data_IF_384183257004
#
_entry.id   IF_384183257004
#
_cell.length_a   1.000
_cell.length_b   1.000
_cell.length_c   1.000
_cell.angle_alpha   90.00
_cell.angle_beta   90.00
_cell.angle_gamma   90.00
#
_symmetry.space_group_name_H-M   'P 1'
#
loop_
_entity.id
_entity.type
_entity.pdbx_description
1 polymer ?
#
# COMPACT_ATOMS: atom_id res chain seq x y z
N UNK A 1 11.81 9.77 -0.68
CA UNK A 1 10.42 9.67 0.40
C UNK A 1 9.66 8.56 0.80
N UNK A 2 9.16 8.19 1.50
CA UNK A 2 8.23 6.77 2.03
C UNK A 2 6.87 6.83 1.57
N UNK A 3 6.50 6.16 1.02
CA UNK A 3 4.97 6.12 0.88
C UNK A 3 4.48 4.52 0.97
N UNK A 4 3.87 4.44 2.03
CA UNK A 4 2.83 3.25 2.20
C UNK A 4 1.58 2.98 1.24
N UNK A 5 1.63 2.01 0.24
CA UNK A 5 1.01 1.81 -0.84
C UNK A 5 -0.19 0.29 -0.35
N UNK A 6 -1.17 0.62 0.51
CA UNK A 6 -1.81 -0.69 0.84
C UNK A 6 -2.90 -0.56 -0.58
N UNK A 7 -2.96 -1.56 -1.08
CA UNK A 7 -3.51 -2.04 -2.40
C UNK A 7 -4.37 -3.11 -2.21
N UNK A 8 -5.58 -3.11 -2.21
CA UNK A 8 -6.55 -4.10 -2.75
C UNK A 8 -6.90 -4.77 -4.34
N UNK A 9 -5.91 -6.03 -4.67
CA UNK A 9 -5.80 -6.27 -5.81
C UNK A 9 -6.70 -6.78 -6.31
N UNK A 10 -8.24 -7.13 -6.16
CA UNK A 10 -9.18 -6.97 -6.45
C UNK A 10 -9.55 -5.81 -7.69
N UNK A 11 -10.18 -5.19 -6.11
CA UNK A 11 -10.53 -3.68 -7.00
C UNK A 11 -9.80 -2.67 -7.27
N UNK A 12 -7.83 -2.90 -7.45
CA UNK A 12 -7.63 -2.34 -7.65
C UNK A 12 -7.15 -0.88 -6.52
N UNK A 13 -8.07 -1.03 -5.67
CA UNK A 13 -8.42 -0.01 -4.89
C UNK A 13 -6.98 0.08 -3.88
N UNK A 14 -6.45 1.60 -3.94
CA UNK A 14 -5.02 2.16 -3.52
C UNK A 14 -5.65 2.72 -2.05
N UNK A 15 -4.83 2.67 -0.86
CA UNK A 15 -4.92 3.21 0.13
C UNK A 15 -3.22 4.07 0.36
N UNK A 16 -2.80 5.44 -0.01
CA UNK A 16 -1.75 5.87 0.61
C UNK A 16 -1.72 6.63 1.59
N UNK A 17 -0.73 6.34 2.31
CA UNK A 17 -0.06 7.40 3.28
C UNK A 17 1.20 7.36 3.39
N UNK A 18 1.55 8.74 3.52
CA UNK A 18 3.00 9.29 3.92
C UNK A 18 3.73 8.44 4.94
N UNK A 19 4.91 7.80 5.18
CA UNK A 19 5.51 7.49 6.08
C UNK A 19 6.85 8.47 6.03
N UNK A 20 7.32 9.13 7.66
CA UNK A 20 8.32 9.58 8.15
C UNK A 20 9.45 8.67 8.15
N UNK A 21 9.14 7.48 8.63
CA UNK A 21 9.81 6.15 8.55
C UNK A 21 9.62 4.89 7.95
N UNK A 22 10.84 4.07 7.53
CA UNK A 22 10.64 3.10 7.25
C UNK A 22 10.72 1.83 8.05
N UNK A 23 9.56 2.42 9.20
CA UNK A 23 9.96 1.49 10.75
C UNK A 23 8.61 0.59 10.66
N UNK A 24 8.48 -0.50 11.15
CA UNK A 24 7.81 -1.41 11.17
C UNK A 24 6.38 -0.93 12.32
N UNK A 25 7.10 -0.38 13.40
CA UNK A 25 6.24 0.47 14.14
C UNK A 25 4.91 1.19 13.60
N UNK A 26 5.33 2.43 12.61
CA UNK A 26 4.55 3.25 11.79
C UNK A 26 3.78 2.59 10.82
N UNK A 27 4.13 1.44 9.65
CA UNK A 27 3.63 0.73 9.57
C UNK A 27 2.46 0.01 10.11
N UNK A 28 2.55 -0.50 10.82
CA UNK A 28 1.45 -1.19 12.18
C UNK A 28 0.36 -0.07 12.59
N UNK A 29 0.80 0.65 12.94
CA UNK A 29 -0.13 1.98 13.18
C UNK A 29 -0.65 2.13 11.99
N UNK A 30 -0.48 2.58 11.00
CA UNK A 30 -1.32 2.89 9.53
C UNK A 30 -2.30 1.60 9.07
N UNK A 31 -1.53 0.43 9.45
CA UNK A 31 -2.53 -0.66 9.35
C UNK A 31 -3.90 -0.90 10.16
N UNK A 32 -3.55 -0.82 11.44
CA UNK A 32 -4.34 -0.68 12.43
C UNK A 32 -5.60 0.25 12.10
N UNK A 33 -5.26 1.42 11.40
CA UNK A 33 -6.46 2.15 11.39
C UNK A 33 -7.28 2.48 10.18
N UNK A 34 -6.54 1.39 8.81
CA UNK A 34 -7.13 0.67 7.68
C UNK A 34 -7.82 -0.35 8.21
N UNK A 35 -7.78 -1.48 8.99
CA UNK A 35 -7.89 -2.45 9.13
C UNK A 35 -9.34 -2.30 10.48
N UNK A 36 -9.11 -1.35 10.86
CA UNK A 36 -10.42 -1.08 12.01
C UNK A 36 -11.72 0.06 10.87
N UNK A 37 -11.11 0.32 9.59
CA UNK A 37 -12.13 1.39 9.23
C UNK A 37 -12.71 0.24 8.21
N UNK A 38 -11.75 -0.69 7.61
CA UNK A 38 -12.38 -1.49 6.00
C UNK A 38 -12.56 -2.73 7.04
N UNK A 39 -12.00 -3.41 7.97
CA UNK A 39 -11.77 -4.71 8.08
C UNK A 39 -10.12 -4.85 7.73
N UNK A 40 -9.99 -6.46 8.42
CA UNK A 40 -8.73 -6.94 8.20
C UNK A 40 -8.56 -7.75 6.86
N UNK A 41 -7.78 -7.79 6.03
CA UNK A 41 -7.62 -8.58 4.99
C UNK A 41 -7.64 -10.32 5.43
N UNK A 42 -8.22 -11.04 4.42
CA UNK A 42 -7.67 -12.62 4.62
C UNK A 42 -6.48 -12.74 4.14
N UNK A 43 -5.17 -12.27 3.33
CA UNK A 43 -4.20 -12.63 3.05
C UNK A 43 -3.60 -10.87 3.04
N UNK A 44 -2.47 -11.05 3.82
CA UNK A 44 -1.49 -9.99 3.65
C UNK A 44 -0.50 -10.01 3.64
N UNK A 45 -0.05 -9.30 2.19
CA UNK A 45 1.39 -9.52 0.97
C UNK A 45 2.40 -8.55 1.02
N UNK A 46 3.28 -8.81 1.74
CA UNK A 46 4.19 -7.82 1.80
C UNK A 46 5.46 -7.71 0.87
N UNK A 47 6.02 -7.11 -0.09
CA UNK A 47 6.98 -7.23 -1.04
C UNK A 47 8.13 -6.48 -0.40
N UNK A 48 9.12 -7.75 -0.18
CA UNK A 48 11.03 -7.66 -0.43
C UNK A 48 11.15 -7.12 1.09
N UNK A 49 10.90 -6.28 1.70
CA UNK A 49 11.46 -6.42 3.12
C UNK A 49 10.73 -6.88 4.44
N UNK A 50 11.94 -7.43 4.93
CA UNK A 50 12.11 -8.53 6.03
C UNK A 50 12.00 -7.56 7.27
N UNK A 51 11.97 -6.16 7.20
CA UNK A 51 11.49 -4.93 7.57
C UNK A 51 10.30 -4.85 7.86
N UNK A 52 9.78 -5.25 7.22
CA UNK A 52 7.98 -5.38 7.50
C UNK A 52 7.51 -6.54 8.07
N UNK A 53 8.05 -7.45 8.07
CA UNK A 53 7.42 -8.71 9.25
C UNK A 53 8.76 -8.59 11.04
N UNK A 54 8.21 -7.49 10.87
CA UNK A 54 9.16 -7.37 12.49
C UNK A 54 7.62 -7.95 13.34
N UNK A 55 8.00 -8.48 14.58
CA UNK A 55 7.24 -9.11 15.73
C UNK A 55 5.78 -8.00 16.01
N UNK A 56 6.28 -6.84 15.30
CA UNK A 56 5.28 -5.83 15.84
C UNK A 56 3.75 -6.25 14.82
N UNK A 57 4.11 -6.72 13.25
CA UNK A 57 3.01 -6.61 12.48
C UNK A 57 2.52 -7.93 12.11
N UNK A 58 3.10 -9.13 13.14
CA UNK A 58 2.70 -10.23 13.57
C UNK A 58 1.82 -10.21 14.90
N UNK A 59 2.32 -9.38 15.59
CA UNK A 59 1.20 -9.04 16.53
C UNK A 59 0.22 -8.35 16.17
N UNK A 60 -0.09 -7.22 15.36
CA UNK A 60 -1.64 -6.59 14.81
C UNK A 60 -2.00 -7.76 14.10
N UNK A 61 -1.50 -8.19 13.04
CA UNK A 61 -2.20 -9.38 13.05
C UNK A 61 -2.73 -10.57 13.24
N UNK A 62 -2.33 -10.92 14.72
CA UNK A 62 -2.63 -12.02 15.29
C UNK A 62 -3.72 -11.13 16.23
N UNK A 63 -4.22 -9.95 16.17
CA UNK A 63 -5.35 -9.64 16.61
C UNK A 63 -6.74 -9.78 15.89
N UNK A 64 -6.80 -10.30 14.41
CA UNK A 64 -7.57 -11.13 13.57
C UNK A 64 -6.93 -12.64 12.94
N UNK A 65 -7.96 -13.71 13.89
CA UNK A 65 -7.52 -15.14 13.73
C UNK A 65 -7.56 -15.24 11.90
N UNK A 66 -8.12 -14.99 10.88
CA UNK A 66 -7.95 -15.21 10.07
C UNK A 66 -7.42 -14.69 8.76
N UNK A 67 -6.74 -13.26 9.27
CA UNK A 67 -5.48 -12.83 8.85
C UNK A 67 -3.96 -13.94 8.46
N UNK A 68 -3.69 -13.96 7.47
CA UNK A 68 -3.05 -14.77 6.90
C UNK A 68 -1.59 -13.74 6.45
N UNK A 69 -0.63 -14.28 6.96
CA UNK A 69 0.51 -12.81 6.40
C UNK A 69 1.08 -13.94 5.48
N UNK A 70 1.59 -13.71 3.93
CA UNK A 70 2.55 -14.26 3.02
C UNK A 70 3.56 -13.28 2.58
N UNK A 71 4.78 -14.24 3.13
CA UNK A 71 5.88 -13.10 2.62
C UNK A 71 6.41 -13.80 0.92
N UNK A 72 7.43 -12.87 0.80
CA UNK A 72 8.41 -13.25 -0.56
C UNK A 72 7.65 -12.81 -2.02
N UNK A 73 8.56 -13.11 -2.57
CA UNK A 73 8.14 -12.51 -4.18
C UNK A 73 7.07 -13.38 -4.59
N UNK A 74 6.11 -12.24 -5.20
CA UNK A 74 4.61 -13.77 -5.61
C UNK A 74 5.40 -14.20 -6.71
N UNK A 75 5.32 -15.97 -5.94
CA UNK A 75 5.36 -17.26 -7.27
C UNK A 75 4.80 -16.84 -8.61
N UNK A 76 3.83 -15.87 -8.75
CA UNK A 76 3.45 -15.06 -10.14
C UNK A 76 3.92 -14.06 -10.76
N UNK A 77 5.27 -14.14 -11.21
CA UNK A 77 5.34 -12.67 -12.16
C UNK A 77 4.53 -11.22 -12.60
N UNK A 78 3.31 -11.97 -12.76
CA UNK A 78 1.95 -11.34 -12.98
C UNK A 78 1.72 -10.12 -11.74
N UNK A 79 1.41 -10.71 -10.62
CA UNK A 79 1.35 -9.85 -9.48
C UNK A 79 1.97 -8.72 -8.89
N UNK A 80 3.38 -9.46 -9.33
CA UNK A 80 4.73 -9.03 -8.80
C UNK A 80 4.49 -7.32 -9.95
N UNK A 81 3.99 -7.94 -11.42
CA UNK A 81 4.49 -6.62 -12.22
C UNK A 81 2.90 -6.24 -12.16
N UNK A 82 1.86 -6.25 -11.52
CA UNK A 82 0.96 -5.35 -11.51
C UNK A 82 1.00 -4.60 -10.39
N UNK A 83 1.99 -4.37 -9.09
CA UNK A 83 2.30 -3.80 -7.88
C UNK A 83 3.36 -2.77 -8.59
N UNK A 84 3.86 -3.24 -8.65
CA UNK A 84 5.38 -2.29 -9.75
C UNK A 84 4.74 -1.33 -10.62
N UNK A 85 3.70 -1.70 -11.57
CA UNK A 85 2.72 -0.97 -12.03
C UNK A 85 1.98 -0.07 -11.97
N UNK A 86 1.15 -0.60 -10.40
CA UNK A 86 0.30 0.31 -9.91
C UNK A 86 1.22 1.20 -9.32
N UNK A 87 2.38 1.54 -8.82
CA UNK A 87 3.72 1.86 -8.11
C UNK A 87 4.24 2.80 -8.96
N UNK A 88 4.35 2.58 -10.15
CA UNK A 88 4.71 3.49 -11.31
C UNK A 88 4.11 4.78 -11.41
N UNK A 89 2.38 4.30 -11.79
CA UNK A 89 1.15 4.67 -11.99
C UNK A 89 1.38 5.86 -10.99
N UNK A 90 0.91 5.64 -9.41
CA UNK A 90 1.24 6.37 -8.63
C UNK A 90 2.26 7.36 -8.60
N UNK A 91 3.28 7.17 -8.34
CA UNK A 91 4.50 7.88 -8.65
C UNK A 91 4.41 8.86 -9.79
N UNK A 92 3.93 8.32 -11.30
CA UNK A 92 3.40 9.59 -12.35
C UNK A 92 3.03 10.93 -12.03
N UNK A 93 1.41 10.33 -11.28
CA UNK A 93 0.05 10.86 -11.13
C UNK A 93 0.90 11.83 -9.70
N UNK A 94 1.73 11.44 -8.91
CA UNK A 94 2.33 12.15 -7.74
C UNK A 94 3.19 13.48 -8.48
N UNK A 95 4.07 13.20 -9.31
CA UNK A 95 4.90 13.98 -10.29
C UNK A 95 3.59 15.20 -11.25
N UNK A 96 2.96 14.34 -11.59
CA UNK A 96 1.96 15.07 -12.29
C UNK A 96 1.05 16.46 -11.51
N UNK A 97 0.53 16.08 -10.68
CA UNK A 97 -0.11 16.65 -9.55
C UNK A 97 0.74 18.01 -9.04
N UNK A 98 2.23 17.43 -8.50
CA UNK A 98 3.24 18.75 -7.94
C UNK A 98 3.30 19.54 -8.71
N UNK A 99 3.84 19.48 -10.31
CA UNK A 99 4.12 19.91 -11.68
C UNK A 99 3.01 20.61 -11.65
N UNK A 100 1.46 20.43 -12.00
CA UNK A 100 0.84 21.03 -12.53
C UNK A 100 0.15 22.38 -11.02
N UNK A 101 0.47 21.77 -10.02
CA UNK A 101 0.10 22.90 -8.39
C UNK A 101 1.36 23.71 -8.36
N UNK A 102 2.48 23.38 -9.29
CA UNK A 102 3.82 24.73 -8.74
C UNK A 102 4.36 24.23 -7.43
N UNK A 103 4.51 23.13 -6.53
CA UNK A 103 4.25 22.89 -5.22
C UNK A 103 5.78 21.51 -5.27
N UNK A 104 6.71 21.32 -4.05
CA UNK A 104 7.12 20.58 -3.53
C UNK A 104 6.58 19.47 -2.95
N UNK A 105 6.01 20.16 -2.13
CA UNK A 105 4.99 19.16 -1.19
C UNK A 105 4.30 17.71 -1.42
N UNK A 106 4.49 16.82 -2.12
CA UNK A 106 4.84 15.57 -2.60
C UNK A 106 3.38 14.95 -1.49
N UNK A 107 3.52 15.10 -0.15
CA UNK A 107 2.36 14.79 0.78
C UNK A 107 1.22 14.97 0.99
N UNK A 108 0.89 16.11 0.40
CA UNK A 108 -0.36 17.14 0.16
C UNK A 108 -1.09 16.32 -1.08
N UNK A 109 -0.43 15.75 -2.13
CA UNK A 109 -0.92 15.30 -3.23
C UNK A 109 -1.53 13.94 -3.27
N UNK A 110 -0.81 12.79 -2.17
CA UNK A 110 -1.49 11.85 -1.77
C UNK A 110 -3.11 11.67 -1.86
N UNK A 111 -3.88 12.67 -0.77
CA UNK A 111 -4.94 12.41 -0.91
C UNK A 111 -5.92 12.81 -2.37
N UNK A 112 -5.00 13.59 -3.02
CA UNK A 112 -5.82 13.36 -4.86
C UNK A 112 -5.82 12.21 -5.32
N UNK A 113 -4.39 12.22 -5.29
CA UNK A 113 -3.87 10.56 -6.39
C UNK A 113 -4.57 9.22 -5.70
N UNK A 114 -4.99 9.65 -4.49
CA UNK A 114 -5.39 8.42 -3.89
C UNK A 114 -6.89 8.14 -4.48
N UNK A 115 -7.90 9.74 -4.41
CA UNK A 115 -9.46 9.40 -5.41
C UNK A 115 -9.34 9.53 -6.83
N UNK A 116 -7.98 9.74 -7.45
CA UNK A 116 -8.29 9.76 -8.83
C UNK A 116 -8.27 8.22 -8.96
N UNK A 117 -7.27 7.60 -8.69
CA UNK A 117 -6.73 6.00 -8.79
C UNK A 117 -8.13 5.53 -8.36
N UNK A 118 -8.88 5.65 -7.28
CA UNK A 118 -9.86 5.08 -6.57
C UNK A 118 -11.15 5.25 -7.17
N UNK A 119 -11.39 6.29 -7.87
CA UNK A 119 -12.91 7.11 -8.70
C UNK A 119 -12.15 6.20 -10.28
N UNK A 120 -11.37 5.96 -10.88
CA UNK A 120 -11.32 5.20 -12.02
C UNK A 120 -12.23 3.04 -11.50
N UNK A 121 -12.52 3.49 -12.69
CA UNK A 121 -13.11 1.69 -12.34
C UNK A 121 -12.11 0.32 -12.75
N UNK A 122 -12.09 -0.37 -12.04
CA UNK A 122 -10.84 -1.86 -12.15
C UNK A 122 -12.13 -2.74 -11.58
N UNK A 123 -12.01 -3.63 -12.98
CA UNK A 123 -12.45 -5.11 -12.64
C UNK A 123 -11.31 -6.36 -12.25
N UNK A 124 -11.77 -7.14 -11.72
CA UNK A 124 -11.02 -8.83 -10.98
C UNK A 124 -10.55 -8.94 -9.39
N UNK A 125 -10.74 -10.47 -9.07
CA UNK A 125 -10.04 -10.67 -7.84
C UNK A 125 -9.57 -10.27 -6.73
N UNK A 126 -10.17 -10.69 -5.57
CA UNK A 126 -9.77 -9.95 -3.99
C UNK A 126 -8.39 -10.74 -3.28
N UNK A 127 -7.57 -9.63 -3.01
CA UNK A 127 -5.86 -10.09 -2.59
C UNK A 127 -5.37 -8.70 -2.28
N UNK A 128 -4.72 -8.17 -1.55
CA UNK A 128 -4.38 -7.13 -0.85
C UNK A 128 -2.63 -7.36 -0.18
N UNK A 129 -1.78 -6.31 -0.87
CA UNK A 129 -0.70 -6.16 -1.22
C UNK A 129 -0.04 -4.56 -0.56
N UNK A 130 0.95 -4.44 0.15
CA UNK A 130 1.47 -3.89 0.87
C UNK A 130 3.09 -3.60 0.14
N UNK A 131 3.06 -2.78 -0.53
CA UNK A 131 4.70 -2.03 -0.59
C UNK A 131 4.90 -0.38 -0.25
N UNK A 132 6.23 -0.39 0.03
CA UNK A 132 6.58 0.92 0.49
C UNK A 132 7.12 1.40 -1.17
N UNK A 133 7.06 2.82 -1.25
CA UNK A 133 7.67 3.26 -2.34
C UNK A 133 8.30 4.43 -1.93
N UNK A 134 9.67 4.06 -2.58
CA UNK A 134 11.08 4.86 -2.33
C UNK A 134 11.42 5.51 -3.72
N UNK A 135 10.86 7.09 -3.82
CA UNK A 135 11.73 7.75 -4.68
C UNK A 135 12.48 7.95 -3.38
#
# INVERSE_FOLDING_TARGET
>A
KFIMVYQDHLTKFVILRPLKFKRAEEVAYNLLDIFTLFGAPNILHSDNGREFVNAVITNLCSLWSEVKIVHGKARHSQSQGSVERANQDIESMIATWMETNKTTKWSESLRFVQAMKNGAFHSGTYCIEIGILQD
#
